data_IF_593011201635
#
_entry.id   IF_593011201635
#
_cell.length_a   1.000
_cell.length_b   1.000
_cell.length_c   1.000
_cell.angle_alpha   90.00
_cell.angle_beta   90.00
_cell.angle_gamma   90.00
#
_symmetry.space_group_name_H-M   'P 1'
#
loop_
_entity.id
_entity.type
_entity.pdbx_description
1 polymer ?
#
# COMPACT_ATOMS: atom_id res chain seq x y z
N UNK A 1 -24.88 -14.85 -14.94
CA UNK A 1 -23.50 -15.72 -14.71
C UNK A 1 -23.06 -14.49 -13.74
N UNK A 2 -23.05 -14.81 -12.30
CA UNK A 2 -22.54 -14.03 -11.42
C UNK A 2 -21.21 -13.92 -11.35
N UNK A 3 -20.24 -12.66 -11.75
CA UNK A 3 -18.77 -12.74 -11.38
C UNK A 3 -18.74 -12.64 -10.03
N UNK A 4 -18.43 -13.72 -9.23
CA UNK A 4 -18.17 -13.69 -7.95
C UNK A 4 -16.98 -12.39 -8.08
N UNK A 5 -17.05 -11.55 -7.08
CA UNK A 5 -16.01 -11.00 -6.67
C UNK A 5 -14.45 -11.61 -6.22
N UNK A 6 -13.96 -11.78 -6.91
CA UNK A 6 -12.71 -12.12 -6.75
C UNK A 6 -12.14 -11.49 -5.76
N UNK A 7 -12.05 -11.93 -4.71
CA UNK A 7 -11.67 -11.06 -3.42
C UNK A 7 -10.22 -11.34 -3.60
N UNK A 8 -9.52 -10.53 -3.47
CA UNK A 8 -8.12 -9.87 -4.11
C UNK A 8 -7.21 -11.05 -2.53
N UNK A 9 -6.10 -11.53 -3.00
CA UNK A 9 -5.67 -12.26 -1.57
C UNK A 9 -4.60 -11.00 -1.03
N UNK A 10 -4.04 -11.00 0.05
CA UNK A 10 -3.56 -10.17 0.93
C UNK A 10 -2.27 -9.99 0.13
N UNK A 11 -1.38 -10.76 -0.31
CA UNK A 11 -0.24 -9.97 -1.11
C UNK A 11 -1.14 -9.44 -2.72
N UNK A 12 -1.80 -9.13 -3.16
CA UNK A 12 -2.52 -8.75 -4.09
C UNK A 12 -3.00 -7.32 -3.43
N UNK A 13 -3.54 -7.16 -2.76
CA UNK A 13 -3.91 -6.10 -1.55
C UNK A 13 -2.63 -5.39 -1.22
N UNK A 14 -1.75 -5.94 -1.02
CA UNK A 14 -0.30 -5.64 -0.34
C UNK A 14 0.04 -4.92 -1.59
N UNK A 15 0.20 -5.41 -2.68
CA UNK A 15 0.90 -4.78 -4.00
C UNK A 15 -0.09 -3.68 -4.25
N UNK A 16 -1.12 -3.88 -4.48
CA UNK A 16 -2.32 -2.51 -5.05
C UNK A 16 -2.17 -1.31 -3.82
N UNK A 17 -1.77 -1.56 -2.38
CA UNK A 17 -1.27 -0.71 -2.09
C UNK A 17 -0.30 0.18 -2.05
N UNK A 18 0.84 -0.61 -2.09
CA UNK A 18 1.99 -0.19 -2.97
C UNK A 18 1.90 0.82 -4.36
N UNK A 19 1.34 0.26 -5.10
CA UNK A 19 0.99 0.50 -6.72
C UNK A 19 0.20 2.21 -6.55
N UNK A 20 -0.84 2.25 -5.34
CA UNK A 20 -1.68 2.75 -5.22
C UNK A 20 -0.78 4.66 -4.67
N UNK A 21 0.29 3.68 -3.42
CA UNK A 21 0.97 4.72 -3.01
C UNK A 21 1.80 5.53 -3.88
N UNK A 22 2.51 4.74 -4.91
CA UNK A 22 3.55 4.76 -5.84
C UNK A 22 2.50 5.87 -6.91
N UNK A 23 1.68 5.45 -7.18
CA UNK A 23 0.70 6.63 -8.34
C UNK A 23 0.68 7.81 -7.29
N UNK A 24 0.35 8.02 -6.67
CA UNK A 24 -0.13 9.40 -5.24
C UNK A 24 1.45 9.93 -5.11
N UNK A 25 2.33 9.55 -5.19
CA UNK A 25 3.65 10.45 -5.22
C UNK A 25 3.63 10.64 -6.49
N UNK A 26 3.54 10.21 -7.90
CA UNK A 26 4.06 10.52 -8.81
C UNK A 26 3.09 11.62 -9.38
N UNK A 27 1.49 11.56 -8.92
CA UNK A 27 0.65 12.64 -9.29
C UNK A 27 0.88 14.10 -8.63
N UNK A 28 1.35 13.84 -7.40
CA UNK A 28 1.68 14.65 -6.38
C UNK A 28 3.50 15.50 -6.86
N UNK A 29 4.12 15.33 -7.74
CA UNK A 29 5.63 15.43 -8.49
C UNK A 29 6.64 15.07 -7.15
N UNK A 30 5.87 14.35 -6.67
CA UNK A 30 7.09 13.45 -5.25
C UNK A 30 7.75 12.41 -5.94
N UNK A 31 9.34 12.07 -5.60
CA UNK A 31 10.16 11.07 -5.47
C UNK A 31 9.64 9.92 -5.24
N UNK A 32 9.32 8.70 -5.95
CA UNK A 32 9.10 7.48 -5.74
C UNK A 32 10.50 6.88 -4.94
N UNK A 33 10.54 6.86 -3.80
CA UNK A 33 11.66 6.02 -2.96
C UNK A 33 11.05 5.49 -1.97
N UNK A 34 11.40 4.22 -1.43
CA UNK A 34 11.00 4.01 -0.07
C UNK A 34 10.69 4.31 0.92
N UNK A 35 11.53 5.56 1.56
CA UNK A 35 11.65 6.33 2.04
C UNK A 35 10.03 7.29 1.94
N UNK A 36 9.58 7.64 1.13
CA UNK A 36 8.44 8.17 0.49
C UNK A 36 6.75 7.49 0.33
N UNK A 37 7.73 6.27 -0.28
CA UNK A 37 6.51 5.01 0.05
C UNK A 37 5.58 4.83 1.79
N UNK A 38 7.28 4.44 2.05
CA UNK A 38 7.52 4.28 3.77
C UNK A 38 6.13 4.97 4.51
N UNK A 39 6.28 6.20 4.39
CA UNK A 39 6.18 7.44 4.81
C UNK A 39 4.44 7.77 4.24
N UNK A 40 3.92 7.61 3.35
CA UNK A 40 3.04 7.78 2.65
C UNK A 40 1.87 6.59 3.42
N UNK A 41 2.45 5.20 2.87
CA UNK A 41 1.98 4.06 3.56
C UNK A 41 1.64 3.79 5.04
N UNK A 42 2.23 4.45 6.27
CA UNK A 42 2.13 4.90 7.61
C UNK A 42 1.18 5.66 8.06
N UNK A 43 1.29 7.03 7.09
CA UNK A 43 0.18 8.01 7.13
C UNK A 43 -1.18 7.34 6.75
N UNK A 44 -1.34 6.44 5.71
CA UNK A 44 -2.75 5.97 5.89
C UNK A 44 -3.15 5.10 6.54
N UNK A 45 -1.92 4.66 7.29
CA UNK A 45 -2.53 3.34 8.03
C UNK A 45 -2.40 4.05 9.45
N UNK A 46 -2.25 5.01 9.95
CA UNK A 46 -3.04 5.80 11.19
C UNK A 46 -4.17 6.50 10.88
N UNK A 47 -4.29 6.94 9.38
CA UNK A 47 -5.90 7.23 9.51
C UNK A 47 -6.85 6.54 9.13
N UNK A 48 -6.51 5.28 9.02
CA UNK A 48 -7.97 4.23 8.63
C UNK A 48 -8.36 3.33 10.02
N UNK A 49 -9.58 3.54 10.05
CA UNK A 49 -9.99 2.77 11.40
C UNK A 49 -10.17 1.09 11.02
N UNK A 50 -10.27 0.47 9.64
CA UNK A 50 -10.48 -0.60 9.22
C UNK A 50 -8.95 -1.30 9.68
N UNK A 51 -9.09 -2.37 10.65
CA UNK A 51 -7.96 -3.36 11.23
C UNK A 51 -7.24 -4.47 10.27
N UNK A 52 -8.08 -4.79 9.13
CA UNK A 52 -7.91 -5.34 7.90
C UNK A 52 -7.24 -4.79 7.36
N UNK A 53 -7.68 -3.73 6.90
CA UNK A 53 -6.76 -2.33 5.90
C UNK A 53 -5.94 -2.14 6.25
N UNK A 54 -5.61 -1.93 7.52
CA UNK A 54 -4.54 -1.43 8.42
C UNK A 54 -3.21 -2.43 8.23
N UNK A 55 -3.31 -3.58 8.58
CA UNK A 55 -2.87 -4.97 8.56
C UNK A 55 -1.97 -4.96 6.91
N UNK A 56 -2.93 -4.26 5.94
CA UNK A 56 -2.51 -4.62 4.85
C UNK A 56 -1.58 -3.41 4.72
N UNK A 57 -1.50 -2.19 5.28
CA UNK A 57 -0.74 -1.17 5.04
C UNK A 57 0.65 -1.17 5.33
N UNK A 58 0.65 -1.89 7.03
CA UNK A 58 1.54 -1.96 7.26
C UNK A 58 2.54 -3.24 6.49
N UNK A 59 2.05 -4.02 6.10
CA UNK A 59 2.67 -5.62 5.20
C UNK A 59 3.30 -4.83 4.46
N UNK A 60 2.85 -3.73 3.37
CA UNK A 60 3.05 -3.16 2.30
C UNK A 60 4.18 -2.04 2.49
N UNK A 61 4.06 -1.44 4.01
CA UNK A 61 5.28 -0.63 4.77
C UNK A 61 6.22 -1.98 5.00
N UNK A 62 6.40 -2.75 5.13
CA UNK A 62 7.66 -3.59 5.72
C UNK A 62 8.26 -3.91 4.31
N UNK A 63 7.38 -4.73 3.47
CA UNK A 63 7.53 -5.28 2.15
C UNK A 63 8.56 -3.75 1.09
N UNK A 64 8.29 -2.75 1.34
CA UNK A 64 8.65 -1.37 0.44
C UNK A 64 10.32 -1.63 1.55
N UNK A 65 10.20 -1.34 2.82
CA UNK A 65 11.56 -1.18 3.48
C UNK A 65 12.36 -2.68 3.11
N UNK A 66 12.01 -3.78 2.87
CA UNK A 66 12.87 -4.92 2.66
C UNK A 66 13.60 -4.90 1.58
N UNK A 67 12.98 -4.63 0.23
CA UNK A 67 13.19 -4.38 -0.94
C UNK A 67 14.01 -3.41 -1.63
N UNK A 68 14.28 -2.65 -0.50
CA UNK A 68 15.05 -1.60 -1.12
C UNK A 68 16.47 -1.12 -0.48
N UNK A 69 16.86 -2.10 0.34
CA UNK A 69 18.22 -2.86 1.17
C UNK A 69 19.23 -3.94 -0.29
#
# INVERSE_FOLDING_TARGET
MTIKKDELTDEEKISEAIGLAATWLIRNNKPVTARELSQLLKFEEEKTADAGHKIILAAARKLVLRKMQ
#
